data_IF_209747824998
#
_entry.id   IF_209747824998
#
_cell.length_a   1.000
_cell.length_b   1.000
_cell.length_c   1.000
_cell.angle_alpha   90.00
_cell.angle_beta   90.00
_cell.angle_gamma   90.00
#
_symmetry.space_group_name_H-M   'P 1'
#
loop_
_entity.id
_entity.type
_entity.pdbx_description
1 polymer ?
#
# COMPACT_ATOMS: atom_id res chain seq x y z
N UNK A 1 -20.64 -26.03 42.59
CA UNK A 1 -22.01 -25.31 42.69
C UNK A 1 -23.00 -26.80 41.48
N UNK A 2 -23.65 -27.42 42.43
CA UNK A 2 -23.95 -28.76 41.98
C UNK A 2 -24.52 -29.14 40.86
N UNK A 3 -24.40 -29.79 40.01
CA UNK A 3 -25.16 -30.35 38.92
C UNK A 3 -26.44 -31.38 39.54
N UNK A 4 -27.27 -30.65 39.65
CA UNK A 4 -28.50 -31.64 40.30
C UNK A 4 -29.42 -32.24 38.84
N UNK A 5 -28.80 -32.95 38.15
CA UNK A 5 -29.26 -33.63 37.37
C UNK A 5 -30.63 -35.08 37.57
N UNK A 6 -30.06 -35.73 38.79
CA UNK A 6 -30.94 -36.37 39.72
C UNK A 6 -31.90 -36.15 39.75
N UNK A 7 -32.13 -34.15 40.31
CA UNK A 7 -33.54 -33.70 41.07
C UNK A 7 -33.90 -33.30 39.80
N UNK A 8 -33.31 -33.16 38.69
CA UNK A 8 -34.22 -32.88 37.36
C UNK A 8 -35.02 -33.82 36.92
N UNK A 9 -34.37 -35.10 36.90
CA UNK A 9 -34.77 -36.17 36.63
C UNK A 9 -35.89 -36.89 37.30
N UNK A 10 -36.35 -36.91 38.45
CA UNK A 10 -37.17 -37.43 39.58
C UNK A 10 -38.24 -36.02 38.94
N UNK A 11 -37.94 -34.44 38.91
CA UNK A 11 -38.90 -33.32 38.61
C UNK A 11 -39.77 -33.99 37.79
N UNK A 12 -38.81 -34.36 36.43
CA UNK A 12 -39.64 -34.79 34.97
C UNK A 12 -40.24 -35.97 34.85
N UNK A 13 -39.80 -37.09 35.73
CA UNK A 13 -40.77 -37.92 35.90
C UNK A 13 -41.96 -37.82 36.78
N UNK A 14 -42.05 -37.38 37.41
CA UNK A 14 -43.33 -36.79 38.33
C UNK A 14 -44.43 -36.17 37.53
N UNK A 15 -43.63 -34.95 36.56
CA UNK A 15 -44.44 -34.54 36.00
C UNK A 15 -43.86 -33.52 34.78
N UNK A 16 -44.22 -34.10 33.51
CA UNK A 16 -43.30 -34.11 31.92
C UNK A 16 -43.51 -32.61 31.36
N UNK A 17 -44.62 -31.65 31.92
CA UNK A 17 -45.05 -30.77 31.69
C UNK A 17 -44.28 -29.48 31.93
N UNK A 18 -43.35 -29.81 32.99
CA UNK A 18 -42.16 -28.79 33.22
C UNK A 18 -41.56 -28.16 32.86
N UNK A 19 -40.87 -29.35 31.70
CA UNK A 19 -39.55 -28.90 30.74
C UNK A 19 -39.59 -27.94 30.00
N UNK A 20 -40.83 -27.41 29.41
CA UNK A 20 -40.91 -26.32 28.79
C UNK A 20 -41.31 -24.92 29.48
N UNK A 21 -41.61 -25.12 30.57
CA UNK A 21 -42.09 -24.05 31.13
C UNK A 21 -40.99 -22.87 31.14
N UNK A 22 -41.47 -21.13 31.33
CA UNK A 22 -40.34 -19.74 31.25
C UNK A 22 -41.01 -19.44 32.60
N UNK A 23 -39.44 -18.92 32.92
CA UNK A 23 -40.05 -17.83 33.76
C UNK A 23 -40.62 -16.12 33.63
N UNK A 24 -40.14 -15.39 34.46
CA UNK A 24 -40.85 -13.76 33.95
C UNK A 24 -40.17 -13.31 33.21
N UNK A 25 -39.14 -13.63 33.05
CA UNK A 25 -38.53 -12.95 32.04
C UNK A 25 -38.17 -14.09 30.25
N UNK A 26 -39.23 -15.06 30.46
CA UNK A 26 -39.15 -15.95 29.30
C UNK A 26 -37.82 -17.15 29.31
N UNK A 27 -36.98 -17.49 30.38
CA UNK A 27 -36.13 -18.24 30.52
C UNK A 27 -36.05 -19.66 30.44
N UNK A 28 -36.26 -20.38 29.91
CA UNK A 28 -36.11 -22.19 30.27
C UNK A 28 -35.12 -22.64 31.26
N UNK A 29 -35.90 -23.78 31.84
CA UNK A 29 -34.51 -24.56 32.60
C UNK A 29 -33.39 -24.96 31.71
N UNK A 30 -33.52 -24.96 30.56
CA UNK A 30 -32.43 -24.88 29.60
C UNK A 30 -31.77 -23.91 29.64
N UNK A 31 -32.12 -22.69 29.19
CA UNK A 31 -30.87 -21.73 29.11
C UNK A 31 -30.49 -21.36 30.59
N UNK A 32 -30.92 -21.81 32.17
CA UNK A 32 -30.40 -21.76 33.07
C UNK A 32 -29.09 -22.51 33.08
N UNK A 33 -29.32 -23.72 32.52
CA UNK A 33 -27.90 -24.98 32.49
C UNK A 33 -27.16 -24.26 31.33
N UNK A 34 -27.24 -23.95 30.37
CA UNK A 34 -26.48 -23.21 29.56
C UNK A 34 -25.81 -22.47 30.24
N UNK A 35 -26.26 -21.08 31.17
CA UNK A 35 -26.05 -20.24 31.90
C UNK A 35 -24.69 -20.58 33.21
N UNK A 36 -25.13 -21.34 33.46
CA UNK A 36 -24.37 -22.25 34.92
C UNK A 36 -23.60 -23.45 33.99
N UNK A 37 -23.23 -23.59 33.15
CA UNK A 37 -22.20 -24.34 32.57
C UNK A 37 -22.33 -25.66 33.09
N UNK A 38 -23.67 -26.46 32.93
CA UNK A 38 -23.76 -27.39 33.56
C UNK A 38 -24.44 -28.38 32.46
N UNK A 39 -23.26 -28.86 31.93
CA UNK A 39 -23.46 -30.13 30.67
C UNK A 39 -24.32 -31.21 30.87
N UNK A 40 -24.36 -31.93 32.24
CA UNK A 40 -24.77 -32.86 32.12
C UNK A 40 -26.16 -33.25 32.17
N UNK A 41 -27.16 -31.07 32.78
CA UNK A 41 -28.67 -31.46 33.00
C UNK A 41 -28.85 -30.96 30.94
N UNK A 42 -27.80 -30.18 30.36
CA UNK A 42 -28.05 -29.62 29.09
C UNK A 42 -28.65 -31.15 28.49
N UNK A 43 -27.39 -31.91 28.15
CA UNK A 43 -27.66 -33.33 27.89
C UNK A 43 -28.85 -34.04 28.07
N UNK A 44 -29.26 -33.43 29.16
CA UNK A 44 -30.57 -34.49 29.65
C UNK A 44 -31.69 -33.88 28.73
N UNK A 45 -31.60 -32.68 28.98
CA UNK A 45 -32.88 -31.78 28.79
C UNK A 45 -33.14 -31.83 27.37
N UNK A 46 -31.94 -31.57 26.69
CA UNK A 46 -31.85 -32.30 25.08
C UNK A 46 -32.11 -33.41 24.85
N UNK A 47 -32.21 -34.70 25.54
CA UNK A 47 -32.40 -35.49 25.14
C UNK A 47 -33.74 -35.75 25.42
N UNK A 48 -34.50 -35.31 26.34
CA UNK A 48 -35.95 -35.49 26.68
C UNK A 48 -36.82 -34.35 25.80
N UNK A 49 -36.14 -34.00 24.38
CA UNK A 49 -37.09 -33.08 23.84
C UNK A 49 -37.22 -31.91 24.15
N UNK A 50 -36.55 -30.85 24.97
CA UNK A 50 -36.96 -29.99 25.58
C UNK A 50 -36.78 -28.78 24.38
N UNK A 51 -37.95 -28.07 24.36
CA UNK A 51 -37.91 -27.28 23.04
C UNK A 51 -37.39 -25.45 22.80
N UNK A 52 -36.73 -25.29 21.78
CA UNK A 52 -35.59 -24.59 21.51
C UNK A 52 -36.26 -23.37 21.56
N UNK A 53 -37.12 -22.36 22.63
CA UNK A 53 -37.25 -21.26 22.48
C UNK A 53 -36.21 -20.29 22.62
N UNK A 54 -36.44 -18.62 22.50
CA UNK A 54 -35.71 -17.79 22.75
C UNK A 54 -36.12 -17.10 24.11
N UNK A 55 -35.49 -16.24 25.21
CA UNK A 55 -36.11 -15.32 26.06
C UNK A 55 -36.72 -14.49 25.25
N UNK A 56 -37.50 -13.54 26.13
CA UNK A 56 -38.36 -12.00 25.92
C UNK A 56 -37.26 -11.13 25.10
N UNK A 57 -35.84 -11.56 24.98
CA UNK A 57 -34.80 -10.36 24.50
C UNK A 57 -34.48 -11.11 23.13
N UNK A 58 -35.37 -12.80 22.82
CA UNK A 58 -34.82 -12.90 21.28
C UNK A 58 -33.29 -13.93 21.60
N UNK A 59 -33.03 -14.19 22.47
CA UNK A 59 -31.73 -14.83 23.08
C UNK A 59 -31.90 -16.46 23.29
N UNK A 60 -31.07 -17.42 22.70
CA UNK A 60 -31.60 -18.83 22.90
C UNK A 60 -30.18 -19.21 24.08
N UNK A 61 -30.44 -20.69 24.20
CA UNK A 61 -29.26 -21.17 25.70
C UNK A 61 -28.15 -21.37 25.13
N UNK A 62 -28.07 -21.32 23.59
CA UNK A 62 -26.91 -21.81 22.94
C UNK A 62 -25.84 -20.22 23.02
N UNK A 63 -26.73 -18.70 22.68
CA UNK A 63 -26.08 -17.72 23.05
C UNK A 63 -25.51 -17.60 24.40
N UNK A 64 -26.32 -18.06 25.25
CA UNK A 64 -25.89 -18.03 26.34
C UNK A 64 -24.83 -18.52 27.01
N UNK A 65 -24.37 -19.76 26.92
CA UNK A 65 -23.55 -20.35 26.87
C UNK A 65 -22.13 -20.20 26.05
N UNK A 66 -22.24 -19.72 24.91
CA UNK A 66 -21.04 -19.09 23.98
C UNK A 66 -20.49 -17.91 24.56
N UNK A 67 -21.70 -17.03 24.91
CA UNK A 67 -21.36 -15.33 24.97
C UNK A 67 -20.70 -15.35 26.89
N UNK A 68 -21.17 -16.77 27.45
CA UNK A 68 -20.38 -16.72 28.75
C UNK A 68 -19.14 -17.37 28.66
N UNK A 69 -18.89 -18.10 27.36
CA UNK A 69 -17.69 -19.07 27.12
C UNK A 69 -17.55 -19.96 28.35
N UNK A 70 -18.93 -20.69 28.58
CA UNK A 70 -18.98 -21.84 29.11
C UNK A 70 -18.56 -22.85 28.83
N UNK A 71 -17.05 -23.58 28.25
CA UNK A 71 -16.86 -24.40 27.31
C UNK A 71 -17.34 -25.97 27.35
N UNK A 72 -17.88 -26.57 29.00
CA UNK A 72 -18.76 -27.48 29.29
C UNK A 72 -19.99 -28.20 28.13
N UNK A 73 -21.01 -26.65 28.65
CA UNK A 73 -22.00 -26.99 28.36
C UNK A 73 -21.86 -26.70 26.48
N UNK A 74 -21.03 -25.55 26.27
CA UNK A 74 -21.10 -25.87 24.56
C UNK A 74 -20.56 -27.03 23.62
N UNK A 75 -19.71 -27.51 24.49
CA UNK A 75 -18.83 -29.26 24.00
C UNK A 75 -20.80 -29.68 23.74
N UNK A 76 -21.05 -29.62 25.06
CA UNK A 76 -22.53 -30.64 25.19
C UNK A 76 -23.15 -30.25 23.75
N UNK A 77 -23.61 -29.14 23.78
CA UNK A 77 -24.62 -28.72 22.96
C UNK A 77 -24.12 -28.84 21.45
N UNK A 78 -23.16 -28.82 21.25
CA UNK A 78 -22.64 -28.84 19.65
C UNK A 78 -22.20 -30.31 18.85
N UNK A 79 -22.02 -31.71 20.32
CA UNK A 79 -21.94 -32.80 20.02
C UNK A 79 -23.50 -33.48 20.21
N UNK A 80 -24.42 -32.66 20.22
CA UNK A 80 -25.88 -33.68 20.58
C UNK A 80 -26.71 -33.39 19.59
N UNK A 81 -27.37 -34.35 19.17
CA UNK A 81 -28.09 -35.19 18.21
C UNK A 81 -28.69 -34.24 17.54
N UNK A 82 -29.35 -33.27 18.35
CA UNK A 82 -29.84 -31.80 17.94
C UNK A 82 -29.51 -30.95 17.35
N UNK A 83 -27.81 -30.53 17.74
CA UNK A 83 -27.34 -29.86 16.78
C UNK A 83 -27.65 -29.18 15.40
N UNK A 84 -27.76 -30.00 14.70
CA UNK A 84 -28.51 -29.47 13.39
C UNK A 84 -29.86 -28.53 12.66
N UNK A 85 -30.47 -29.02 13.79
CA UNK A 85 -31.79 -28.18 14.48
C UNK A 85 -31.82 -26.70 14.94
N UNK A 86 -31.20 -26.67 15.99
CA UNK A 86 -30.37 -25.58 16.34
C UNK A 86 -29.77 -24.42 15.47
N UNK A 87 -28.66 -25.32 14.48
CA UNK A 87 -27.90 -24.21 13.71
C UNK A 87 -29.08 -24.22 12.61
N UNK A 88 -29.97 -24.78 11.77
CA UNK A 88 -31.06 -24.42 11.19
C UNK A 88 -31.79 -23.51 11.10
N UNK A 89 -32.41 -23.44 12.40
CA UNK A 89 -33.19 -22.81 13.62
C UNK A 89 -32.24 -21.25 13.93
N UNK A 90 -30.71 -21.01 13.85
CA UNK A 90 -30.84 -20.01 14.17
C UNK A 90 -29.63 -19.35 13.16
N UNK A 91 -29.46 -20.30 11.67
CA UNK A 91 -28.58 -19.57 10.93
C UNK A 91 -29.04 -18.36 10.61
N UNK A 92 -30.62 -17.85 10.07
CA UNK A 92 -31.14 -16.78 9.74
C UNK A 92 -31.27 -15.61 11.09
N UNK A 93 -30.84 -16.00 12.41
CA UNK A 93 -30.80 -15.13 13.29
C UNK A 93 -29.43 -14.56 13.74
N UNK A 94 -29.58 -13.02 14.00
CA UNK A 94 -28.68 -12.18 14.43
C UNK A 94 -27.39 -13.16 15.40
N UNK A 95 -28.02 -14.37 15.76
CA UNK A 95 -27.31 -14.97 16.73
C UNK A 95 -27.10 -16.69 16.00
N UNK A 96 -26.18 -16.32 14.83
CA UNK A 96 -25.73 -17.29 13.99
C UNK A 96 -24.58 -18.43 15.41
N UNK A 97 -24.80 -19.79 15.41
CA UNK A 97 -23.76 -20.20 16.53
C UNK A 97 -22.65 -20.23 16.02
N UNK A 98 -22.35 -20.30 14.61
CA UNK A 98 -20.90 -20.43 14.10
C UNK A 98 -20.09 -19.27 14.05
N UNK A 99 -20.67 -18.22 13.95
CA UNK A 99 -20.19 -16.47 13.76
C UNK A 99 -19.91 -16.73 15.53
N UNK A 100 -21.05 -16.77 16.43
CA UNK A 100 -20.62 -16.20 18.03
C UNK A 100 -19.02 -18.00 18.71
N UNK A 101 -19.22 -18.57 17.99
CA UNK A 101 -18.32 -19.62 18.32
C UNK A 101 -16.89 -19.18 18.02
N UNK A 102 -16.77 -19.09 16.36
CA UNK A 102 -15.84 -17.96 16.02
C UNK A 102 -15.20 -16.15 16.49
N UNK A 103 -16.18 -16.40 17.72
CA UNK A 103 -15.54 -15.17 18.44
C UNK A 103 -15.41 -15.10 19.32
N UNK A 104 -15.94 -16.13 20.22
CA UNK A 104 -15.96 -16.33 21.89
C UNK A 104 -14.89 -17.52 21.86
N UNK A 105 -15.33 -18.92 21.39
CA UNK A 105 -14.82 -20.30 21.23
C UNK A 105 -14.14 -20.82 20.15
N UNK A 106 -12.76 -20.19 20.00
CA UNK A 106 -12.64 -20.66 18.72
C UNK A 106 -12.23 -22.34 18.90
N UNK A 107 -11.96 -22.52 19.89
CA UNK A 107 -11.17 -24.12 20.02
C UNK A 107 -12.18 -25.23 19.87
N UNK A 108 -13.55 -24.74 20.45
CA UNK A 108 -14.46 -26.04 19.97
C UNK A 108 -15.08 -26.01 18.47
N UNK A 109 -14.74 -24.80 17.85
CA UNK A 109 -14.75 -25.00 16.41
C UNK A 109 -14.01 -25.94 15.45
N UNK A 110 -12.78 -26.25 16.21
CA UNK A 110 -11.68 -26.85 15.54
C UNK A 110 -11.85 -28.25 15.80
N UNK A 111 -12.52 -28.53 16.64
CA UNK A 111 -13.58 -30.19 16.98
C UNK A 111 -14.98 -30.19 16.08
N UNK A 112 -15.18 -29.43 15.59
CA UNK A 112 -16.18 -29.38 14.14
C UNK A 112 -15.82 -29.14 12.90
N UNK A 113 -15.11 -28.74 12.61
CA UNK A 113 -14.59 -28.22 11.60
C UNK A 113 -14.87 -29.01 10.18
N UNK A 114 -15.99 -28.85 9.45
CA UNK A 114 -16.75 -29.64 8.44
C UNK A 114 -16.96 -28.30 6.83
N UNK A 115 -16.68 -28.85 5.88
CA UNK A 115 -16.84 -28.27 4.91
C UNK A 115 -18.09 -27.81 4.39
N UNK A 116 -19.43 -27.87 5.42
CA UNK A 116 -20.46 -27.70 5.22
C UNK A 116 -20.46 -26.50 6.00
N UNK A 117 -19.54 -25.68 6.81
CA UNK A 117 -19.85 -24.97 7.83
C UNK A 117 -19.27 -23.67 6.97
N UNK A 118 -18.40 -23.89 6.13
CA UNK A 118 -17.70 -22.49 5.23
C UNK A 118 -18.52 -22.69 4.52
N UNK A 119 -18.70 -23.44 3.62
CA UNK A 119 -19.88 -23.40 2.54
C UNK A 119 -21.15 -23.67 2.68
N UNK A 120 -22.43 -23.41 3.05
CA UNK A 120 -23.74 -23.93 3.01
C UNK A 120 -24.30 -24.29 2.23
N UNK A 121 -25.18 -25.62 1.79
CA UNK A 121 -25.30 -25.74 0.29
C UNK A 121 -26.39 -24.62 -0.02
N UNK A 122 -26.16 -24.99 -1.29
CA UNK A 122 -26.80 -23.93 -1.97
C UNK A 122 -28.52 -24.02 -1.68
N UNK A 123 -29.13 -25.31 -1.58
CA UNK A 123 -30.43 -25.51 -1.71
C UNK A 123 -31.48 -25.18 -0.72
N UNK A 124 -31.15 -24.42 0.17
CA UNK A 124 -31.64 -23.99 1.39
C UNK A 124 -32.34 -22.13 0.72
N UNK A 125 -33.62 -22.42 0.25
CA UNK A 125 -34.49 -21.46 -0.43
C UNK A 125 -34.75 -20.36 0.84
N UNK A 126 -34.93 -20.76 1.92
CA UNK A 126 -35.23 -19.96 3.46
C UNK A 126 -34.15 -19.09 3.99
N UNK A 127 -32.65 -19.33 3.16
CA UNK A 127 -31.74 -18.59 3.96
C UNK A 127 -31.71 -17.13 3.43
N UNK A 128 -30.87 -16.25 4.39
CA UNK A 128 -30.66 -15.30 3.81
C UNK A 128 -29.27 -15.00 2.89
N UNK A 129 -29.62 -14.17 2.29
CA UNK A 129 -28.30 -14.16 1.16
C UNK A 129 -26.84 -13.53 2.15
N UNK A 130 -26.12 -14.58 2.30
CA UNK A 130 -25.05 -14.19 2.93
C UNK A 130 -23.95 -14.24 2.17
N UNK A 131 -22.64 -13.14 2.83
CA UNK A 131 -22.19 -12.73 1.91
C UNK A 131 -20.83 -13.84 1.45
N UNK A 132 -20.36 -13.95 0.29
CA UNK A 132 -19.54 -15.50 0.01
C UNK A 132 -18.30 -14.69 1.20
N UNK A 133 -17.88 -16.32 1.39
CA UNK A 133 -16.44 -16.86 2.54
C UNK A 133 -16.92 -15.65 4.03
N UNK A 134 -17.93 -15.40 4.67
CA UNK A 134 -18.40 -15.22 5.51
C UNK A 134 -17.56 -15.18 6.81
N UNK A 135 -17.60 -16.97 6.72
CA UNK A 135 -16.95 -17.71 8.01
C UNK A 135 -15.54 -16.74 8.18
N UNK A 136 -14.94 -17.22 7.30
CA UNK A 136 -13.42 -16.73 7.18
C UNK A 136 -13.33 -14.92 7.58
N UNK A 137 -13.83 -14.65 6.48
CA UNK A 137 -14.00 -13.17 6.79
C UNK A 137 -13.99 -12.63 8.39
N UNK A 138 -14.92 -13.27 9.09
CA UNK A 138 -15.12 -13.53 10.24
C UNK A 138 -13.87 -14.17 11.42
N UNK A 139 -13.34 -14.88 10.85
CA UNK A 139 -11.82 -15.38 11.28
C UNK A 139 -10.61 -14.53 11.44
N UNK A 140 -10.66 -14.13 10.33
CA UNK A 140 -9.85 -12.76 9.91
C UNK A 140 -10.32 -11.60 10.70
N UNK A 141 -11.35 -11.04 10.75
CA UNK A 141 -11.42 -9.90 11.81
C UNK A 141 -11.22 -9.89 13.28
N UNK A 142 -11.31 -11.52 13.88
CA UNK A 142 -11.44 -11.79 15.23
C UNK A 142 -9.32 -12.46 14.90
N UNK A 143 -8.98 -11.96 14.08
CA UNK A 143 -7.41 -12.46 14.00
C UNK A 143 -7.48 -14.24 14.11
N UNK A 144 -8.16 -15.16 13.98
CA UNK A 144 -8.31 -16.36 14.56
C UNK A 144 -7.02 -17.34 13.93
N UNK A 145 -6.09 -17.27 14.02
CA UNK A 145 -4.68 -17.81 12.92
C UNK A 145 -4.75 -19.23 13.08
N UNK A 146 -5.07 -19.55 14.40
CA UNK A 146 -4.96 -21.02 14.39
C UNK A 146 -6.01 -21.96 13.70
N UNK A 147 -7.17 -21.09 13.62
CA UNK A 147 -8.52 -21.46 12.73
C UNK A 147 -8.00 -21.30 10.98
N UNK A 148 -7.49 -20.50 10.54
CA UNK A 148 -7.39 -19.62 9.63
C UNK A 148 -5.92 -21.12 8.55
N UNK A 149 -5.18 -21.47 10.06
CA UNK A 149 -4.11 -22.44 9.35
C UNK A 149 -4.55 -23.47 9.29
N UNK A 150 -5.82 -23.92 9.62
CA UNK A 150 -6.27 -25.66 9.86
C UNK A 150 -6.26 -25.77 8.18
N UNK A 151 -5.86 -27.36 8.20
CA UNK A 151 -5.72 -27.55 6.86
C UNK A 151 -7.16 -28.23 6.37
N UNK A 152 -8.22 -27.77 6.43
CA UNK A 152 -9.45 -27.78 6.17
C UNK A 152 -9.36 -25.99 5.37
N UNK A 153 -9.25 -25.40 6.06
CA UNK A 153 -9.41 -23.75 5.70
C UNK A 153 -8.37 -23.83 4.40
N UNK A 154 -7.12 -24.27 4.52
CA UNK A 154 -5.99 -23.84 3.34
C UNK A 154 -6.52 -25.06 2.17
N UNK A 155 -7.13 -26.07 2.39
CA UNK A 155 -7.55 -26.82 1.15
C UNK A 155 -8.16 -26.44 0.47
N UNK A 156 -9.32 -25.84 1.12
CA UNK A 156 -10.36 -25.11 1.00
C UNK A 156 -10.85 -24.11 0.42
N UNK A 157 -9.63 -22.91 0.92
CA UNK A 157 -8.98 -22.03 -0.01
C UNK A 157 -8.12 -22.36 -1.29
N UNK A 158 -7.24 -23.17 -1.38
CA UNK A 158 -6.32 -24.00 -2.46
C UNK A 158 -6.98 -24.61 -3.66
N UNK A 159 -8.60 -25.23 -3.01
CA UNK A 159 -9.83 -25.82 -4.13
C UNK A 159 -10.28 -24.50 -4.77
N UNK A 160 -10.94 -23.95 -4.24
CA UNK A 160 -11.51 -22.34 -4.92
C UNK A 160 -10.25 -21.57 -5.60
N UNK A 161 -8.95 -21.28 -4.99
CA UNK A 161 -7.97 -20.82 -6.02
C UNK A 161 -7.52 -21.53 -7.30
N UNK A 162 -7.65 -23.04 -6.82
CA UNK A 162 -7.21 -23.97 -8.45
C UNK A 162 -8.45 -23.82 -9.51
N UNK A 163 -9.89 -24.07 -8.96
CA UNK A 163 -11.34 -24.10 -10.11
C UNK A 163 -11.31 -22.78 -10.43
N UNK A 164 -11.05 -21.64 -10.07
CA UNK A 164 -11.82 -20.18 -10.76
C UNK A 164 -10.58 -18.80 -10.17
N UNK A 165 -9.98 -18.97 -9.10
CA UNK A 165 -9.16 -17.73 -8.88
C UNK A 165 -7.95 -17.88 -9.78
N UNK A 166 -7.02 -19.08 -9.99
CA UNK A 166 -5.94 -18.99 -10.61
C UNK A 166 -6.08 -17.84 -12.05
N UNK A 167 -7.47 -18.66 -12.77
CA UNK A 167 -7.46 -18.52 -14.14
C UNK A 167 -8.14 -16.77 -14.04
N UNK A 168 -8.56 -16.23 -13.24
CA UNK A 168 -9.31 -14.85 -13.13
C UNK A 168 -8.25 -14.21 -13.34
N UNK A 169 -7.28 -14.27 -11.76
CA UNK A 169 -6.14 -13.63 -11.56
C UNK A 169 -4.85 -13.82 -13.34
N UNK A 170 -4.89 -14.82 -13.72
CA UNK A 170 -4.15 -14.76 -14.89
C UNK A 170 -4.50 -13.97 -16.39
N UNK A 171 -5.83 -13.66 -16.19
CA UNK A 171 -6.81 -13.34 -17.21
C UNK A 171 -6.45 -11.86 -16.96
N UNK A 172 -6.41 -11.44 -15.91
CA UNK A 172 -6.25 -9.54 -14.74
C UNK A 172 -4.93 -9.64 -15.18
N UNK A 173 -3.60 -10.13 -15.41
CA UNK A 173 -2.48 -9.89 -15.04
C UNK A 173 -2.24 -9.83 -16.77
N UNK A 174 -2.70 -10.77 -17.82
CA UNK A 174 -2.34 -11.06 -19.05
C UNK A 174 -3.00 -9.82 -19.73
N UNK A 175 -4.14 -9.26 -19.06
CA UNK A 175 -4.67 -7.75 -19.47
C UNK A 175 -4.06 -6.58 -19.43
N UNK A 176 -3.38 -6.65 -18.16
CA UNK A 176 -2.27 -5.29 -17.41
C UNK A 176 -1.35 -5.36 -17.90
N UNK A 177 -0.76 -6.68 -18.18
CA UNK A 177 0.79 -6.50 -19.36
C UNK A 177 0.10 -5.93 -20.51
N UNK A 178 -0.33 -6.51 -21.13
CA UNK A 178 -0.86 -5.74 -23.12
C UNK A 178 -1.30 -4.52 -22.37
N UNK A 179 -1.84 -3.78 -21.67
CA UNK A 179 -2.26 -2.50 -21.22
C UNK A 179 -0.77 -1.63 -21.18
N UNK A 180 -0.33 -2.17 -20.03
CA UNK A 180 1.50 -1.70 -20.23
C UNK A 180 2.45 -1.51 -21.45
N UNK A 181 2.31 -2.43 -21.96
CA UNK A 181 3.22 -2.73 -23.30
C UNK A 181 2.25 -1.48 -24.86
N UNK A 182 1.42 -1.39 -24.26
CA UNK A 182 0.60 -0.43 -25.30
C UNK A 182 0.90 0.59 -24.66
N UNK A 183 1.17 1.56 -23.63
CA UNK A 183 1.18 2.81 -22.87
C UNK A 183 2.62 2.94 -23.64
N UNK A 184 3.49 2.22 -22.97
CA UNK A 184 5.24 2.03 -22.68
C UNK A 184 5.33 2.25 -24.47
N UNK A 185 4.71 1.39 -25.83
CA UNK A 185 4.86 1.72 -26.79
C UNK A 185 4.70 3.01 -27.15
N UNK A 186 3.34 4.10 -27.25
CA UNK A 186 2.59 4.55 -27.17
C UNK A 186 3.72 6.14 -26.76
N UNK A 187 4.26 6.03 -25.67
CA UNK A 187 5.12 6.71 -25.03
C UNK A 187 6.21 7.05 -25.74
N UNK A 188 7.24 5.62 -26.15
CA UNK A 188 8.28 5.89 -26.42
C UNK A 188 8.09 6.33 -27.82
N UNK A 189 7.20 6.35 -28.72
CA UNK A 189 6.87 6.92 -29.69
C UNK A 189 6.71 8.23 -29.94
N UNK A 190 6.35 8.92 -29.05
CA UNK A 190 5.90 10.63 -28.66
C UNK A 190 7.21 11.16 -28.22
N UNK A 191 8.12 10.45 -27.79
CA UNK A 191 9.78 11.17 -27.38
C UNK A 191 10.05 11.47 -28.54
N UNK A 192 10.59 12.83 -29.13
CA UNK A 192 11.94 13.58 -28.54
C UNK A 192 11.70 14.53 -27.71
N UNK A 193 12.35 14.59 -26.34
CA UNK A 193 11.74 15.95 -25.61
C UNK A 193 12.62 17.33 -26.51
N UNK A 194 12.00 17.70 -26.87
CA UNK A 194 12.76 19.15 -27.53
C UNK A 194 12.70 20.04 -26.47
N UNK A 195 14.04 20.41 -25.97
CA UNK A 195 14.24 21.17 -25.43
C UNK A 195 14.99 22.48 -25.28
N UNK A 196 13.89 23.41 -25.22
CA UNK A 196 14.29 24.73 -25.90
C UNK A 196 15.79 25.27 -25.09
N UNK A 197 17.18 25.24 -26.26
CA UNK A 197 17.68 25.44 -25.73
C UNK A 197 18.61 26.73 -26.22
N UNK A 198 18.38 27.86 -25.27
CA UNK A 198 18.49 29.21 -25.78
C UNK A 198 18.52 29.51 -26.87
N UNK A 199 17.48 30.15 -27.45
CA UNK A 199 17.28 31.31 -28.78
C UNK A 199 18.27 30.68 -29.97
N UNK A 200 18.69 29.27 -30.35
CA UNK A 200 19.98 29.14 -30.84
C UNK A 200 19.35 28.09 -32.24
N UNK A 201 18.65 28.91 -32.72
CA UNK A 201 18.05 28.28 -34.08
C UNK A 201 18.24 27.39 -34.94
N UNK A 202 19.24 27.30 -34.67
CA UNK A 202 20.34 25.83 -35.25
C UNK A 202 19.98 24.79 -34.37
N UNK A 203 19.83 24.76 -33.32
CA UNK A 203 19.67 23.35 -32.64
C UNK A 203 18.20 23.03 -32.48
N UNK A 204 17.11 24.04 -32.47
CA UNK A 204 15.87 23.71 -32.87
C UNK A 204 15.73 23.25 -34.00
N UNK A 205 16.49 23.76 -35.08
CA UNK A 205 16.69 23.70 -36.85
C UNK A 205 16.69 22.02 -36.40
N UNK A 206 18.30 21.71 -36.20
CA UNK A 206 18.55 20.68 -36.15
C UNK A 206 18.03 19.60 -35.48
N UNK A 207 17.53 19.61 -34.14
CA UNK A 207 16.46 18.75 -33.66
C UNK A 207 14.87 18.55 -34.60
N UNK A 208 14.20 19.30 -35.02
CA UNK A 208 13.23 19.25 -35.49
C UNK A 208 13.56 18.59 -36.87
N UNK A 209 14.97 18.78 -37.82
CA UNK A 209 14.94 17.81 -38.64
C UNK A 209 15.27 16.28 -38.40
N UNK A 210 16.10 15.98 -37.25
CA UNK A 210 16.53 14.66 -36.90
C UNK A 210 15.33 13.95 -36.36
N UNK A 211 14.66 14.56 -36.07
CA UNK A 211 13.11 14.21 -34.62
C UNK A 211 12.00 14.06 -35.65
N UNK A 212 11.78 14.74 -36.66
CA UNK A 212 10.49 14.60 -37.64
C UNK A 212 10.28 13.94 -38.51
N UNK A 213 10.94 13.09 -38.83
CA UNK A 213 11.20 11.94 -39.07
C UNK A 213 10.12 10.62 -38.46
N UNK A 214 9.43 10.54 -37.33
CA UNK A 214 9.03 9.73 -36.28
C UNK A 214 7.66 9.69 -37.13
N UNK A 215 7.37 9.42 -38.27
CA UNK A 215 6.34 9.08 -38.95
C UNK A 215 5.45 8.75 -37.72
N UNK A 216 4.08 9.75 -37.96
CA UNK A 216 2.73 9.28 -37.36
C UNK A 216 2.11 7.91 -38.56
N UNK A 217 3.08 6.93 -37.56
CA UNK A 217 2.02 5.33 -37.91
C UNK A 217 0.23 5.31 -37.71
N UNK A 218 -0.07 5.35 -39.42
CA UNK A 218 -1.38 5.01 -39.13
C UNK A 218 -1.48 3.57 -37.66
N UNK A 219 -0.92 2.82 -37.29
CA UNK A 219 -0.56 1.86 -35.98
C UNK A 219 -0.38 2.92 -35.00
N UNK A 220 0.34 4.14 -35.03
CA UNK A 220 0.32 4.76 -33.30
C UNK A 220 -1.33 5.03 -32.86
N UNK A 221 -2.00 5.82 -33.89
CA UNK A 221 -3.45 6.65 -33.65
C UNK A 221 -4.18 5.33 -33.69
N UNK A 222 -4.00 4.31 -34.32
CA UNK A 222 -5.12 2.82 -33.76
C UNK A 222 -4.81 2.46 -32.28
N UNK A 223 -3.65 2.74 -31.71
CA UNK A 223 -3.33 1.87 -30.75
C UNK A 223 -3.50 2.79 -29.33
N UNK A 224 -3.54 4.41 -29.62
CA UNK A 224 -4.30 5.56 -29.18
C UNK A 224 -5.71 5.79 -28.83
N UNK A 225 -6.30 5.16 -30.12
CA UNK A 225 -7.55 4.84 -29.83
C UNK A 225 -8.74 3.93 -29.04
N UNK A 226 -7.55 2.75 -29.22
CA UNK A 226 -7.31 1.16 -28.48
C UNK A 226 -7.45 1.59 -26.90
N UNK A 227 -6.24 2.21 -26.26
CA UNK A 227 -5.94 3.16 -25.57
C UNK A 227 -6.94 3.60 -24.05
N UNK A 228 -7.70 4.69 -25.58
CA UNK A 228 -8.93 5.34 -24.92
C UNK A 228 -9.95 4.78 -24.73
N UNK A 229 -10.22 3.87 -25.63
CA UNK A 229 -11.57 2.96 -25.41
C UNK A 229 -11.44 1.99 -23.84
N UNK A 230 -10.37 1.83 -24.00
CA UNK A 230 -9.95 0.33 -22.64
C UNK A 230 -9.71 1.39 -21.33
N UNK A 231 -9.63 2.86 -21.75
CA UNK A 231 -9.59 3.41 -20.51
C UNK A 231 -11.07 3.48 -19.77
N UNK A 232 -11.58 4.35 -21.31
CA UNK A 232 -13.22 4.91 -20.70
C UNK A 232 -13.77 3.91 -20.29
N UNK A 233 -13.58 2.54 -20.85
CA UNK A 233 -14.30 1.09 -20.17
C UNK A 233 -14.13 0.55 -18.89
N UNK A 234 -13.24 1.21 -18.46
CA UNK A 234 -12.34 0.68 -16.99
C UNK A 234 -12.96 2.02 -16.06
N UNK A 235 -12.92 3.49 -16.30
CA UNK A 235 -13.50 4.40 -15.74
C UNK A 235 -14.74 4.26 -15.69
N UNK A 236 -15.68 3.37 -16.76
CA UNK A 236 -17.27 3.43 -16.18
C UNK A 236 -17.33 1.90 -15.48
N UNK A 237 -16.21 0.90 -15.41
CA UNK A 237 -16.54 0.12 -14.13
C UNK A 237 -16.30 0.54 -12.64
N UNK A 238 -15.10 1.33 -12.65
CA UNK A 238 -14.89 2.34 -11.25
C UNK A 238 -16.63 3.08 -10.85
N UNK A 239 -16.75 3.79 -12.06
CA UNK A 239 -18.40 4.39 -11.38
C UNK A 239 -19.15 3.42 -10.99
N UNK A 240 -19.43 2.93 -11.79
CA UNK A 240 -20.26 1.19 -11.01
C UNK A 240 -19.95 1.38 -9.50
N UNK A 241 -18.41 0.79 -9.31
CA UNK A 241 -18.10 0.98 -8.17
C UNK A 241 -17.99 1.75 -6.88
N UNK A 242 -18.02 3.00 -7.70
CA UNK A 242 -18.51 4.07 -6.41
C UNK A 242 -19.66 3.67 -5.73
N UNK A 243 -20.58 3.68 -7.20
CA UNK A 243 -22.09 3.83 -6.81
C UNK A 243 -22.27 2.61 -5.95
N UNK A 244 -22.05 1.60 -6.24
CA UNK A 244 -22.58 0.41 -5.16
C UNK A 244 -21.45 0.50 -3.59
N UNK A 245 -20.27 1.14 -3.59
CA UNK A 245 -19.50 0.95 -2.46
C UNK A 245 -19.83 2.47 -1.77
N UNK A 246 -20.48 3.35 -2.43
CA UNK A 246 -20.59 4.81 -2.08
C UNK A 246 -19.50 5.22 -0.87
N UNK A 247 -19.22 5.29 0.15
CA UNK A 247 -17.98 6.27 0.85
C UNK A 247 -16.77 5.23 1.08
N UNK A 248 -17.57 3.82 1.03
CA UNK A 248 -16.74 2.79 1.67
C UNK A 248 -15.58 2.80 0.58
N UNK A 249 -15.98 3.39 -0.59
CA UNK A 249 -14.96 2.99 -1.91
C UNK A 249 -13.57 3.69 -1.73
N UNK A 250 -14.24 4.85 -1.11
CA UNK A 250 -12.87 6.03 -1.22
C UNK A 250 -11.97 5.39 0.23
N UNK A 251 -12.18 4.68 0.82
CA UNK A 251 -11.98 4.06 2.33
C UNK A 251 -10.41 3.64 2.05
N UNK A 252 -10.51 2.73 0.17
CA UNK A 252 -8.94 1.81 0.29
C UNK A 252 -8.29 3.02 -1.01
N UNK A 253 -7.00 3.05 -0.28
CA UNK A 253 -5.72 3.69 -1.10
C UNK A 253 -5.82 3.36 -2.69
N UNK A 254 -5.81 2.37 -3.33
CA UNK A 254 -5.47 1.24 -3.59
C UNK A 254 -6.50 1.96 -5.38
N UNK A 255 -7.75 2.43 -4.58
CA UNK A 255 -8.51 2.42 -5.61
C UNK A 255 -9.07 3.90 -6.00
N UNK A 256 -8.29 4.70 -5.31
CA UNK A 256 -7.59 5.77 -5.65
C UNK A 256 -6.61 6.22 -6.42
N UNK A 257 -6.07 5.51 -6.46
CA UNK A 257 -4.59 5.24 -7.50
C UNK A 257 -5.13 4.82 -8.71
N UNK A 258 -5.85 3.71 -8.61
CA UNK A 258 -6.30 3.55 -10.39
C UNK A 258 -7.26 3.79 -10.58
N UNK A 259 -7.69 5.46 -10.00
CA UNK A 259 -8.72 6.35 -10.46
C UNK A 259 -7.53 7.26 -11.08
N UNK A 260 -6.95 7.97 -10.58
CA UNK A 260 -6.30 8.91 -10.73
C UNK A 260 -5.41 8.41 -11.83
N UNK A 261 -4.60 7.42 -11.96
CA UNK A 261 -4.35 6.83 -13.19
C UNK A 261 -5.05 6.46 -14.49
N UNK A 262 -6.01 6.53 -14.66
CA UNK A 262 -7.19 6.00 -15.36
C UNK A 262 -7.21 7.47 -16.01
N UNK A 263 -7.44 8.51 -15.13
CA UNK A 263 -8.27 10.02 -15.93
C UNK A 263 -6.74 10.44 -16.36
N UNK A 264 -5.51 10.22 -15.87
CA UNK A 264 -4.55 10.63 -16.67
C UNK A 264 -4.11 10.24 -18.08
N UNK A 265 -3.82 8.63 -18.18
CA UNK A 265 -4.02 8.02 -19.25
C UNK A 265 -5.33 8.26 -20.25
N UNK A 266 -6.25 8.68 -19.32
CA UNK A 266 -7.81 9.27 -20.81
C UNK A 266 -6.85 11.05 -21.28
N UNK A 267 -6.66 11.58 -20.40
CA UNK A 267 -5.90 13.05 -20.83
C UNK A 267 -4.91 12.97 -21.78
N UNK A 268 -3.65 11.98 -21.23
CA UNK A 268 -2.41 11.76 -22.36
C UNK A 268 -3.37 11.33 -23.87
N UNK A 269 -4.41 10.49 -23.68
CA UNK A 269 -4.56 9.73 -25.12
C UNK A 269 -5.34 10.69 -26.18
N UNK A 270 -6.50 11.71 -25.24
CA UNK A 270 -7.04 12.44 -26.14
C UNK A 270 -5.86 13.91 -26.57
N UNK A 271 -5.10 14.34 -25.52
CA UNK A 271 -4.03 15.73 -26.25
C UNK A 271 -3.42 15.31 -27.55
N UNK A 272 -2.66 13.73 -27.33
CA UNK A 272 -2.21 12.77 -28.38
C UNK A 272 -2.80 12.67 -30.12
N UNK A 273 -4.22 12.27 -29.17
CA UNK A 273 -4.88 12.58 -31.11
C UNK A 273 -5.40 13.46 -31.39
N UNK A 274 -5.49 14.44 -30.82
CA UNK A 274 -5.89 15.92 -31.01
C UNK A 274 -4.30 16.68 -31.58
N UNK A 275 -3.22 15.76 -31.77
CA UNK A 275 -1.74 16.02 -32.34
C UNK A 275 -1.41 17.33 -31.76
N UNK A 276 -1.49 17.64 -30.87
CA UNK A 276 -1.20 18.92 -29.99
C UNK A 276 -0.11 18.39 -29.20
N UNK A 277 1.31 18.29 -30.22
CA UNK A 277 2.59 17.83 -29.54
C UNK A 277 3.51 19.17 -28.76
N UNK A 278 3.25 19.83 -27.90
CA UNK A 278 3.20 20.54 -26.60
C UNK A 278 4.31 19.69 -26.08
N UNK A 279 5.51 20.70 -25.41
CA UNK A 279 6.03 20.20 -24.37
C UNK A 279 5.65 19.12 -23.54
N UNK A 280 3.86 19.78 -22.92
CA UNK A 280 3.42 19.06 -21.68
C UNK A 280 2.54 17.67 -22.12
N UNK A 281 2.60 17.50 -23.60
CA UNK A 281 2.13 16.30 -23.72
C UNK A 281 2.46 15.04 -23.57
N UNK A 282 4.53 15.48 -24.13
CA UNK A 282 5.55 14.45 -23.81
C UNK A 282 5.62 14.30 -22.12
N UNK A 283 5.67 15.97 -21.55
CA UNK A 283 5.98 15.15 -19.79
C UNK A 283 5.13 14.52 -19.42
N UNK A 284 3.46 14.68 -19.67
CA UNK A 284 2.23 13.99 -19.11
C UNK A 284 2.87 12.47 -19.37
N UNK A 285 2.83 12.01 -20.54
CA UNK A 285 2.90 10.31 -21.51
C UNK A 285 4.15 10.08 -20.57
N UNK A 286 5.45 10.65 -19.87
CA UNK A 286 6.57 10.31 -19.27
C UNK A 286 5.80 9.82 -17.73
N UNK A 287 5.18 10.27 -17.20
CA UNK A 287 4.12 10.58 -15.85
C UNK A 287 3.15 9.42 -15.87
N UNK A 288 2.71 9.51 -17.01
CA UNK A 288 1.62 8.19 -17.64
C UNK A 288 2.39 6.52 -17.42
N UNK A 289 4.01 6.46 -18.00
CA UNK A 289 4.21 5.52 -18.44
C UNK A 289 4.74 4.92 -16.65
N UNK A 290 5.26 5.89 -15.96
CA UNK A 290 6.05 5.68 -14.45
C UNK A 290 4.42 5.08 -13.86
N UNK A 291 3.19 5.86 -13.85
CA UNK A 291 2.29 4.92 -13.04
C UNK A 291 1.80 3.76 -13.94
N UNK A 292 2.00 3.29 -14.65
CA UNK A 292 1.50 2.36 -15.31
C UNK A 292 2.17 0.98 -14.70
N UNK A 293 3.54 0.88 -14.47
CA UNK A 293 4.46 0.32 -14.40
C UNK A 293 4.21 0.30 -12.43
N UNK A 294 3.91 1.24 -12.02
CA UNK A 294 3.86 1.36 -10.56
C UNK A 294 2.20 0.64 -10.54
N UNK A 295 1.37 0.96 -11.62
CA UNK A 295 0.04 0.17 -11.24
C UNK A 295 0.29 -1.20 -11.59
N UNK A 296 1.24 -1.93 -12.29
CA UNK A 296 0.80 -3.31 -12.94
C UNK A 296 1.61 -3.99 -11.49
N UNK A 297 3.02 -3.29 -10.86
CA UNK A 297 3.14 -3.76 -9.60
C UNK A 297 2.23 -4.11 -8.50
N UNK A 298 1.09 -2.73 -8.28
CA UNK A 298 0.09 -3.25 -7.33
C UNK A 298 -0.89 -4.36 -7.72
N UNK A 299 -1.20 -4.48 -9.37
CA UNK A 299 -2.09 -5.71 -8.88
C UNK A 299 -1.52 -7.01 -8.66
N UNK A 300 -0.22 -7.42 -8.94
CA UNK A 300 0.73 -8.42 -8.26
C UNK A 300 0.72 -8.67 -6.89
N UNK A 301 -0.11 -7.86 -6.11
CA UNK A 301 -0.51 -8.26 -4.70
C UNK A 301 -1.32 -9.05 -4.00
N UNK A 302 -2.32 -9.72 -5.38
CA UNK A 302 -3.03 -10.81 -5.47
C UNK A 302 -2.38 -11.79 -5.67
N UNK A 303 -1.14 -11.85 -6.21
CA UNK A 303 -0.49 -13.41 -6.41
C UNK A 303 0.09 -13.89 -5.40
N UNK A 304 -0.20 -15.25 -4.96
CA UNK A 304 0.52 -15.92 -4.03
C UNK A 304 1.87 -15.99 -3.46
N UNK A 305 2.70 -15.94 -4.93
CA UNK A 305 4.18 -15.97 -4.68
C UNK A 305 4.68 -14.51 -4.36
N UNK A 306 4.67 -13.48 -5.26
CA UNK A 306 5.32 -11.99 -5.56
C UNK A 306 4.24 -11.47 -4.38
N UNK A 307 3.01 -12.06 -3.88
CA UNK A 307 1.90 -11.03 -3.21
C UNK A 307 2.85 -10.40 -1.98
N UNK A 308 3.11 -11.36 -0.89
CA UNK A 308 3.97 -10.96 0.33
C UNK A 308 5.02 -9.99 -0.02
N UNK A 309 5.95 -9.94 -0.65
CA UNK A 309 7.34 -9.31 -0.99
C UNK A 309 7.09 -7.90 -1.75
N UNK A 310 5.80 -7.66 -1.92
CA UNK A 310 4.68 -6.30 -2.22
C UNK A 310 4.08 -5.65 -1.59
N UNK A 311 3.47 -6.79 -0.52
CA UNK A 311 2.89 -6.12 1.03
C UNK A 311 4.10 -5.60 1.68
N UNK A 312 5.14 -6.57 1.79
CA UNK A 312 6.27 -6.27 2.34
C UNK A 312 7.24 -5.20 2.33
N UNK A 313 7.09 -4.35 0.55
CA UNK A 313 7.65 -3.13 0.46
C UNK A 313 6.57 -1.91 0.56
N UNK A 314 5.33 -2.40 0.48
CA UNK A 314 4.39 -1.56 0.84
C UNK A 314 4.38 -1.12 2.49
N UNK A 315 4.91 -2.02 2.96
CA UNK A 315 4.81 -1.82 4.89
C UNK A 315 6.60 -0.92 4.98
N UNK A 316 7.22 -1.16 4.46
CA UNK A 316 8.43 -0.82 4.54
C UNK A 316 8.80 0.37 3.58
N UNK A 317 8.03 0.90 2.62
CA UNK A 317 7.92 2.21 2.36
C UNK A 317 7.08 2.98 3.04
N UNK A 318 6.18 2.55 3.61
CA UNK A 318 5.32 3.44 4.92
C UNK A 318 6.09 3.92 6.12
N UNK A 319 6.86 2.52 6.67
CA UNK A 319 7.56 3.11 7.58
C UNK A 319 9.01 3.87 7.38
N UNK A 320 9.43 3.88 6.36
CA UNK A 320 10.69 5.12 5.99
C UNK A 320 9.55 6.40 5.69
N UNK A 321 8.32 6.48 5.13
CA UNK A 321 7.98 7.88 4.56
C UNK A 321 7.58 8.42 6.24
N UNK A 322 7.04 7.37 7.47
CA UNK A 322 7.01 8.52 8.56
C UNK A 322 8.54 9.11 9.27
N UNK A 323 9.33 8.21 8.97
CA UNK A 323 10.60 9.03 9.13
C UNK A 323 11.50 10.13 8.07
N UNK A 324 10.47 10.14 6.94
CA UNK A 324 11.04 10.79 5.93
C UNK A 324 10.82 12.77 6.80
N UNK A 325 10.11 13.31 7.34
CA UNK A 325 9.83 14.28 7.53
C UNK A 325 10.96 14.80 8.97
N UNK A 326 11.38 13.81 9.17
CA UNK A 326 12.84 13.81 10.25
C UNK A 326 14.07 14.13 9.37
N UNK A 327 14.41 13.37 8.18
CA UNK A 327 14.83 13.68 7.58
C UNK A 327 15.47 14.52 6.38
N UNK A 328 13.96 15.29 5.81
CA UNK A 328 13.89 16.54 5.66
C UNK A 328 14.48 17.64 6.07
N UNK A 329 13.78 17.86 7.79
CA UNK A 329 14.56 18.77 8.69
C UNK A 329 15.82 18.82 8.78
N UNK A 330 16.63 18.10 8.80
CA UNK A 330 17.86 17.08 8.51
C UNK A 330 18.61 18.00 7.44
N UNK A 331 18.39 17.76 6.09
CA UNK A 331 18.66 17.54 5.08
C UNK A 331 18.31 19.24 4.71
N UNK A 332 17.31 19.68 5.12
CA UNK A 332 17.34 21.48 5.12
C UNK A 332 18.12 22.40 6.09
N UNK A 333 18.28 21.92 7.19
CA UNK A 333 19.82 22.34 8.12
C UNK A 333 20.88 22.12 7.41
N UNK A 334 21.13 21.30 7.18
CA UNK A 334 22.63 20.91 6.24
C UNK A 334 23.25 21.48 4.89
N UNK A 335 21.71 21.56 4.41
CA UNK A 335 21.59 22.33 3.07
C UNK A 335 21.88 24.16 2.91
N UNK A 336 21.11 24.48 3.78
CA UNK A 336 21.23 25.96 3.90
C UNK A 336 22.27 26.40 4.98
N UNK A 337 23.17 25.51 5.34
CA UNK A 337 24.54 25.23 5.95
C UNK A 337 25.55 25.65 4.96
N UNK A 338 25.67 24.24 3.81
CA UNK A 338 26.77 24.17 3.02
C UNK A 338 26.24 25.03 2.03
N UNK A 339 25.26 25.54 1.75
CA UNK A 339 25.02 26.57 1.31
C UNK A 339 25.94 28.21 1.37
N UNK A 340 25.75 28.41 2.67
CA UNK A 340 26.51 29.64 3.37
C UNK A 340 27.74 29.14 3.11
N UNK A 341 28.63 28.21 3.24
CA UNK A 341 30.17 27.77 3.86
C UNK A 341 30.73 27.61 2.14
N UNK A 342 29.77 27.54 1.26
CA UNK A 342 30.39 27.31 0.00
C UNK A 342 30.14 28.16 -0.96
N UNK A 343 29.22 28.75 -0.72
CA UNK A 343 28.70 30.61 -1.38
C UNK A 343 30.05 30.90 -2.23
N UNK A 344 30.32 30.83 -3.62
CA UNK A 344 31.14 31.89 -4.16
C UNK A 344 30.54 33.13 -5.00
N UNK A 345 30.96 34.13 -4.89
CA UNK A 345 30.45 35.38 -5.46
C UNK A 345 29.88 35.47 -6.65
N UNK A 346 28.89 36.29 -7.26
CA UNK A 346 28.41 35.90 -8.42
C UNK A 346 29.56 36.24 -9.52
N UNK A 347 28.96 35.87 -11.21
CA UNK A 347 29.92 36.41 -11.72
C UNK A 347 29.93 37.50 -12.29
N UNK A 348 28.57 38.43 -12.01
CA UNK A 348 28.12 39.91 -12.24
C UNK A 348 29.15 40.55 -11.75
N UNK A 349 29.26 39.83 -9.80
CA UNK A 349 30.15 41.21 -9.11
C UNK A 349 31.12 41.01 -9.46
N UNK A 350 31.77 39.73 -10.15
CA UNK A 350 33.17 39.60 -10.56
C UNK A 350 33.59 40.27 -11.78
N UNK A 351 32.62 40.52 -12.56
CA UNK A 351 32.78 41.34 -14.40
C UNK A 351 32.59 42.89 -13.90
N UNK A 352 32.24 43.46 -13.06
CA UNK A 352 31.72 44.54 -12.33
C UNK A 352 33.11 45.43 -11.83
N UNK A 353 33.65 44.46 -11.09
CA UNK A 353 35.01 44.56 -10.38
C UNK A 353 36.16 45.57 -11.59
N UNK A 354 37.09 46.40 -10.78
CA UNK A 354 38.09 47.26 -11.50
C UNK A 354 39.57 46.05 -12.10
N UNK A 355 40.19 45.73 -12.84
CA UNK A 355 40.94 44.90 -13.35
C UNK A 355 42.29 44.71 -11.95
N UNK A 356 42.72 45.75 -11.30
CA UNK A 356 43.50 45.39 -10.05
C UNK A 356 42.87 44.40 -9.10
N UNK A 357 41.40 44.96 -9.04
CA UNK A 357 40.39 43.85 -8.35
C UNK A 357 40.41 42.51 -8.43
N UNK A 358 39.92 42.40 -9.78
CA UNK A 358 40.53 40.96 -10.35
C UNK A 358 41.45 39.92 -10.05
N UNK A 359 42.41 40.71 -10.35
CA UNK A 359 43.59 39.90 -9.83
C UNK A 359 43.94 39.84 -9.06
N UNK A 360 43.45 40.19 -7.78
CA UNK A 360 43.39 40.26 -6.05
C UNK A 360 42.33 38.99 -5.94
N UNK A 361 41.15 39.40 -6.42
CA UNK A 361 40.04 38.31 -6.41
C UNK A 361 40.89 36.87 -7.01
N UNK A 362 41.40 36.55 -7.86
CA UNK A 362 41.59 35.62 -8.80
C UNK A 362 43.11 35.03 -8.03
N UNK A 363 43.86 35.50 -7.17
CA UNK A 363 44.79 35.17 -5.97
C UNK A 363 44.10 34.75 -5.00
N UNK A 364 42.76 34.98 -4.72
CA UNK A 364 42.01 35.02 -3.42
C UNK A 364 41.01 33.35 -3.81
N UNK A 365 40.65 32.67 -5.01
CA UNK A 365 39.81 32.16 -5.27
C UNK A 365 40.34 30.91 -6.85
N UNK A 366 41.45 30.57 -6.75
CA UNK A 366 41.99 29.80 -7.74
C UNK A 366 41.08 29.23 -8.70
N UNK A 367 39.73 29.05 -9.16
CA UNK A 367 39.13 28.83 -9.71
C UNK A 367 38.46 29.36 -10.79
N UNK A 368 38.77 30.83 -10.86
CA UNK A 368 38.65 31.87 -12.35
C UNK A 368 39.64 31.85 -13.17
N UNK A 369 39.56 31.09 -14.31
CA UNK A 369 40.62 31.50 -15.41
C UNK A 369 40.79 32.54 -16.33
N UNK A 370 41.53 33.38 -16.79
CA UNK A 370 41.78 34.37 -17.18
C UNK A 370 41.19 34.19 -19.09
N UNK A 371 40.10 35.39 -19.33
CA UNK A 371 39.58 35.90 -20.94
C UNK A 371 40.87 36.15 -21.47
N UNK A 372 41.83 35.44 -21.54
CA UNK A 372 43.46 35.88 -22.47
C UNK A 372 44.10 34.55 -22.61
N UNK A 373 43.94 33.66 -22.95
CA UNK A 373 44.56 32.46 -24.03
C UNK A 373 43.43 31.47 -24.25
N UNK A 374 43.84 31.04 -25.61
CA UNK A 374 42.44 30.64 -26.13
C UNK A 374 42.70 28.86 -26.50
N UNK A 375 43.18 28.00 -25.58
CA UNK A 375 43.59 26.64 -25.41
C UNK A 375 43.45 25.63 -24.85
N UNK A 376 42.68 26.01 -23.50
CA UNK A 376 42.38 25.55 -22.62
C UNK A 376 41.12 25.17 -22.12
N UNK A 377 40.26 25.99 -23.51
CA UNK A 377 38.74 25.69 -22.77
C UNK A 377 37.71 24.96 -22.48
N UNK A 378 38.07 23.80 -22.59
CA UNK A 378 36.76 22.23 -22.10
C UNK A 378 37.22 21.42 -20.89
N UNK A 379 38.58 21.21 -20.46
CA UNK A 379 38.11 21.54 -19.14
C UNK A 379 37.70 21.77 -17.48
N UNK A 380 38.44 23.06 -17.91
CA UNK A 380 38.05 24.37 -17.04
C UNK A 380 36.58 24.95 -17.06
N UNK A 381 35.73 24.52 -18.13
CA UNK A 381 34.35 24.94 -18.18
C UNK A 381 33.64 23.98 -17.94
N UNK A 382 34.36 22.70 -17.42
CA UNK A 382 33.35 21.37 -16.36
C UNK A 382 33.54 21.89 -15.03
N UNK A 383 34.51 22.42 -14.70
CA UNK A 383 34.47 22.95 -13.31
C UNK A 383 34.07 24.24 -12.67
N UNK A 384 34.27 25.04 -13.37
CA UNK A 384 33.15 26.24 -13.57
C UNK A 384 31.95 26.01 -13.45
N UNK A 385 30.87 25.40 -14.18
CA UNK A 385 29.71 24.79 -13.94
C UNK A 385 29.46 23.78 -12.88
N UNK A 386 30.25 23.48 -12.04
CA UNK A 386 30.06 22.41 -10.98
C UNK A 386 29.96 23.63 -9.62
N UNK A 387 30.91 24.78 -9.98
CA UNK A 387 30.23 25.67 -8.37
C UNK A 387 29.16 26.94 -9.14
N UNK A 388 29.00 27.66 -9.92
CA UNK A 388 27.64 28.22 -10.28
C UNK A 388 26.61 27.24 -10.03
N UNK A 389 26.51 25.82 -9.88
CA UNK A 389 25.56 24.68 -9.46
C UNK A 389 24.91 25.31 -8.01
N UNK A 390 25.93 25.95 -7.34
CA UNK A 390 25.40 26.29 -6.09
C UNK A 390 24.82 27.81 -5.61
N UNK A 391 24.05 28.38 -6.54
CA UNK A 391 23.71 29.46 -6.36
C UNK A 391 22.03 29.31 -6.64
N UNK A 392 21.77 28.26 -7.07
CA UNK A 392 19.98 27.33 -7.02
C UNK A 392 20.02 26.76 -6.14
N UNK A 393 18.91 27.04 -5.35
CA UNK A 393 18.76 26.64 -3.94
C UNK A 393 18.39 24.79 -4.26
N UNK A 394 17.72 24.90 -5.35
CA UNK A 394 17.19 22.82 -5.59
C UNK A 394 18.31 22.46 -5.90
N UNK A 395 18.96 23.06 -6.74
CA UNK A 395 20.82 22.26 -6.74
C UNK A 395 21.18 22.06 -5.57
N UNK A 396 21.52 22.56 -4.48
CA UNK A 396 21.65 22.41 -2.92
C UNK A 396 21.39 21.99 -2.43
N UNK A 397 20.23 21.31 -2.41
CA UNK A 397 19.05 20.69 -1.95
C UNK A 397 19.38 19.21 -2.71
N UNK A 398 19.38 19.21 -4.00
CA UNK A 398 19.89 17.87 -4.82
C UNK A 398 21.11 17.14 -4.12
N UNK A 399 22.04 17.84 -4.61
CA UNK A 399 23.63 17.85 -4.41
C UNK A 399 23.42 17.31 -2.52
N UNK A 400 23.35 17.82 -1.34
CA UNK A 400 22.64 16.90 -0.24
C UNK A 400 22.21 15.92 -0.02
N UNK A 401 21.15 15.91 -0.97
CA UNK A 401 20.48 14.15 -1.08
C UNK A 401 21.53 13.37 -1.51
N UNK A 402 22.30 13.75 -2.94
CA UNK A 402 23.11 12.88 -3.05
C UNK A 402 24.29 12.26 -1.96
N UNK A 403 24.60 13.43 -1.11
CA UNK A 403 25.73 13.31 -0.43
C UNK A 403 25.23 12.22 1.06
N UNK A 404 23.71 12.51 0.93
CA UNK A 404 22.75 11.48 1.84
C UNK A 404 23.55 9.97 1.84
N UNK A 405 22.93 9.92 0.21
CA UNK A 405 23.35 8.52 -0.56
C UNK A 405 24.50 7.57 -0.68
N UNK A 406 25.72 8.65 -0.52
CA UNK A 406 27.17 8.51 -0.04
C UNK A 406 27.88 8.94 -1.60
N UNK A 407 27.63 9.43 -2.37
CA UNK A 407 28.15 10.16 -3.39
C UNK A 407 28.45 11.44 -2.94
N UNK A 408 29.50 11.23 -2.45
CA UNK A 408 30.51 12.54 -2.14
C UNK A 408 31.38 13.32 -3.38
N UNK A 409 30.47 13.40 -4.34
CA UNK A 409 31.31 14.16 -5.91
C UNK A 409 32.21 15.66 -5.45
N UNK A 410 32.51 16.10 -4.35
CA UNK A 410 33.05 17.56 -3.51
C UNK A 410 34.09 16.93 -2.41
N UNK A 411 34.21 15.65 -2.07
CA UNK A 411 35.08 15.57 -0.68
C UNK A 411 36.59 15.69 -1.32
N UNK A 412 36.73 15.66 -2.80
CA UNK A 412 38.44 16.24 -3.12
C UNK A 412 38.86 17.97 -2.73
N UNK A 413 37.53 18.66 -3.11
CA UNK A 413 37.63 19.64 -3.09
C UNK A 413 38.11 19.97 -1.74
N UNK A 414 37.40 19.71 -0.69
CA UNK A 414 36.77 19.77 0.22
C UNK A 414 38.03 19.59 1.69
N UNK A 415 38.71 18.45 1.28
CA UNK A 415 39.98 17.93 1.55
C UNK A 415 41.20 18.75 1.47
N UNK A 416 41.06 19.02 -0.15
CA UNK A 416 42.20 19.39 -0.80
C UNK A 416 42.26 21.46 0.12
N UNK A 417 41.00 21.73 0.27
CA UNK A 417 41.09 23.01 0.75
C UNK A 417 41.83 22.75 2.40
N UNK A 418 41.35 21.82 3.14
CA UNK A 418 41.69 22.17 4.42
C UNK A 418 43.13 21.73 3.92
N UNK A 419 43.91 20.82 3.29
CA UNK A 419 45.36 20.57 3.64
C UNK A 419 46.07 21.58 3.16
N UNK A 420 45.80 22.03 2.06
CA UNK A 420 46.60 23.13 1.47
C UNK A 420 46.87 24.57 2.08
N UNK A 421 45.84 25.12 3.21
CA UNK A 421 45.68 26.51 3.82
C UNK A 421 46.09 27.29 2.81
N UNK A 422 46.34 27.20 1.68
CA UNK A 422 46.41 28.53 0.29
C UNK A 422 45.51 28.35 -0.41
N UNK A 423 44.77 29.29 -0.66
CA UNK A 423 43.74 29.72 -1.95
C UNK A 423 42.41 28.78 -2.92
N UNK A 424 42.10 28.11 -1.58
CA UNK A 424 41.58 26.95 -2.16
C UNK A 424 39.90 27.34 -2.28
N UNK A 425 39.04 28.08 -2.96
CA UNK A 425 37.53 27.57 -3.26
C UNK A 425 36.68 27.72 -2.60
N UNK A 426 36.58 27.69 -0.84
CA UNK A 426 36.06 27.95 -0.06
C UNK A 426 36.51 28.78 0.71
N UNK A 427 35.52 29.55 1.14
CA UNK A 427 35.53 31.34 2.13
C UNK A 427 36.16 30.40 3.48
N UNK A 428 35.77 29.41 4.26
CA UNK A 428 35.89 29.01 5.74
C UNK A 428 36.31 27.42 5.98
N UNK A 429 37.56 26.87 4.74
CA UNK A 429 37.68 25.33 4.47
C UNK A 429 37.69 24.75 5.87
N UNK A 430 38.19 25.48 7.64
CA UNK A 430 38.47 24.24 8.43
C UNK A 430 37.08 24.14 9.32
N UNK A 431 36.14 25.54 8.67
CA UNK A 431 34.44 25.42 9.65
C UNK A 431 33.50 24.35 8.69
N UNK A 432 33.97 24.15 7.11
CA UNK A 432 33.30 23.56 6.34
C UNK A 432 33.75 21.94 6.41
N UNK A 433 35.02 21.52 6.84
CA UNK A 433 35.21 20.39 7.15
C UNK A 433 35.11 19.84 8.27
N UNK A 434 34.78 20.47 8.94
CA UNK A 434 33.75 20.39 10.88
C UNK A 434 32.42 19.94 10.26
N UNK A 435 31.79 21.00 9.64
CA UNK A 435 30.13 20.45 9.08
C UNK A 435 29.98 18.91 8.24
N UNK A 436 31.24 19.12 6.99
CA UNK A 436 30.80 17.85 6.31
C UNK A 436 31.44 16.44 7.23
N UNK A 437 32.19 16.85 8.42
CA UNK A 437 32.18 15.57 9.37
C UNK A 437 31.08 15.46 9.80
N UNK A 438 30.57 16.32 10.59
CA UNK A 438 29.10 15.89 11.39
C UNK A 438 27.88 15.75 10.45
N UNK A 439 27.64 16.22 9.15
CA UNK A 439 26.97 15.66 7.86
C UNK A 439 27.35 14.02 7.86
N UNK A 440 28.19 13.96 7.75
CA UNK A 440 28.92 12.07 6.95
C UNK A 440 28.23 11.43 8.52
N UNK A 441 28.65 12.03 9.62
CA UNK A 441 27.91 10.71 11.03
C UNK A 441 26.61 11.02 11.35
N UNK A 442 26.24 12.21 10.92
CA UNK A 442 24.43 12.32 11.35
C UNK A 442 23.30 11.77 10.07
N UNK A 443 23.65 11.95 8.93
CA UNK A 443 23.00 11.57 8.33
C UNK A 443 23.33 10.43 7.34
N UNK A 444 24.33 10.00 6.41
CA UNK A 444 24.55 8.76 6.25
C UNK A 444 24.90 7.21 7.41
N UNK A 445 25.16 7.74 8.08
CA UNK A 445 25.57 6.59 9.80
C UNK A 445 24.37 6.66 10.37
N UNK A 446 24.07 7.51 11.14
CA UNK A 446 22.91 7.81 12.18
C UNK A 446 21.70 7.14 11.83
N UNK A 447 21.26 8.19 10.50
CA UNK A 447 19.74 8.13 9.66
C UNK A 447 19.80 6.98 8.81
N UNK A 448 20.58 6.15 8.48
CA UNK A 448 20.42 5.05 7.40
C UNK A 448 20.62 4.13 8.72
N UNK A 449 21.20 3.63 9.34
CA UNK A 449 21.45 3.17 10.39
C UNK A 449 19.93 3.18 10.92
N UNK A 450 19.41 3.84 11.30
CA UNK A 450 17.92 4.21 11.99
C UNK A 450 16.65 3.70 10.86
N UNK A 451 16.66 3.62 9.72
CA UNK A 451 16.01 3.67 9.00
C UNK A 451 16.33 1.91 8.23
N UNK A 452 17.58 1.22 8.74
CA UNK A 452 17.68 -0.05 8.76
C UNK A 452 17.40 -0.01 9.95
N UNK A 453 17.39 0.03 10.91
CA UNK A 453 17.19 -0.58 12.51
C UNK A 453 15.52 -0.84 12.51
N UNK A 454 14.98 -0.04 12.44
CA UNK A 454 13.00 0.27 12.14
C UNK A 454 12.33 -0.85 11.21
N UNK A 455 13.25 -0.95 9.87
CA UNK A 455 12.62 -2.15 8.91
C UNK A 455 12.91 -3.31 9.64
#
# INVERSE_FOLDING_TARGET
>A
MQENVEACRILLEINPTLLNQTNYDGITALHIAAIRNNSRTIEYLLSNGAEIKPDHNGLYFSNYAITRQNEAAVKEIVLHERWPEIVELLSNTIYCPFKELIEYLPEICLTLFDFSILQPPLKNRNRQPTEPLQHLKIMILHKRDKLLAHPLCEMFLKVKWMMYGRWIHLIITVYYIILNSAVTFSCLRQVPLIMDYNNNNQVDHCVQNLYSQTNESSFNRRILIFILFVSLSNMFTQCLQIISQRVKYFKHWNNHFVLIFQSLLIINSVISLIGNNQLYSAVLAIIVMFIAWMNLLLQMIRSQDFGIFIIMFIHVTATVAKLLPLSLYLLIGFATVFRQLIQLPDEEVFTSLSDNNKIQFRNCFIEYPSSLNHSMNNITKINRRQFNMLSDIGLTFFDTLMMMMGEYKRTKIIIQSYLEDQVSAIPYPKLTFIFYIAFIILIPITLISLTINKL
#
